data_IF_205165609501
#
_entry.id   IF_205165609501
#
_cell.length_a   1.000
_cell.length_b   1.000
_cell.length_c   1.000
_cell.angle_alpha   90.00
_cell.angle_beta   90.00
_cell.angle_gamma   90.00
#
_symmetry.space_group_name_H-M   'P 1'
#
loop_
_entity.id
_entity.type
_entity.pdbx_description
1 polymer ?
#
# COMPACT_ATOMS: atom_id res chain seq x y z
N UNK A 1 43.37 -8.69 35.58
CA UNK A 1 41.79 -8.98 35.99
C UNK A 1 41.16 -8.94 34.60
N UNK A 2 40.48 -10.43 33.84
CA UNK A 2 40.24 -10.71 32.67
C UNK A 2 38.95 -10.39 32.77
N UNK A 3 37.92 -9.35 32.30
CA UNK A 3 36.42 -9.42 32.65
C UNK A 3 36.14 -10.61 31.29
N UNK A 4 35.72 -11.54 31.49
CA UNK A 4 34.82 -12.59 30.80
C UNK A 4 33.27 -11.43 30.26
N UNK A 5 32.83 -11.04 29.42
CA UNK A 5 31.62 -10.20 28.94
C UNK A 5 30.89 -11.70 29.03
N UNK A 6 29.20 -11.37 29.35
CA UNK A 6 28.96 -12.99 29.69
C UNK A 6 28.17 -13.28 28.39
N UNK A 7 28.48 -14.56 28.15
CA UNK A 7 28.01 -15.08 26.79
C UNK A 7 26.42 -15.00 26.25
N UNK A 8 25.54 -14.56 27.81
CA UNK A 8 24.55 -14.28 26.91
C UNK A 8 24.80 -12.30 26.32
N UNK A 9 25.23 -11.98 26.56
CA UNK A 9 25.40 -10.28 26.22
C UNK A 9 25.67 -10.48 24.56
N UNK A 10 26.51 -11.44 23.99
CA UNK A 10 27.35 -11.83 23.29
C UNK A 10 26.09 -12.49 22.27
N UNK A 11 25.48 -13.00 22.23
CA UNK A 11 24.28 -13.67 21.99
C UNK A 11 23.18 -12.81 21.47
N UNK A 12 23.07 -11.79 22.35
CA UNK A 12 22.11 -10.95 21.93
C UNK A 12 22.57 -9.68 21.04
N UNK A 13 23.99 -9.44 21.04
CA UNK A 13 24.16 -8.39 20.20
C UNK A 13 24.76 -9.13 18.82
N UNK A 14 24.94 -10.95 19.19
CA UNK A 14 24.73 -11.17 17.24
C UNK A 14 23.11 -11.59 16.85
N UNK A 15 22.22 -11.30 17.79
CA UNK A 15 21.07 -11.82 17.17
C UNK A 15 20.62 -10.38 16.61
N UNK A 16 21.16 -8.79 17.38
CA UNK A 16 20.70 -7.83 17.02
C UNK A 16 21.36 -7.21 15.72
N UNK A 17 23.21 -7.89 15.55
CA UNK A 17 23.62 -7.47 14.59
C UNK A 17 22.99 -8.39 13.06
N UNK A 18 22.30 -9.39 13.37
CA UNK A 18 21.93 -10.69 12.51
C UNK A 18 20.64 -9.43 11.61
N UNK A 19 19.68 -8.53 12.83
CA UNK A 19 18.64 -8.32 12.43
C UNK A 19 18.75 -6.89 11.58
N UNK A 20 20.26 -6.48 12.24
CA UNK A 20 20.04 -5.04 11.86
C UNK A 20 21.25 -4.95 10.39
N UNK A 21 21.58 -6.66 9.89
CA UNK A 21 22.57 -6.55 8.66
C UNK A 21 21.02 -6.88 7.80
N UNK A 22 19.88 -7.47 8.04
CA UNK A 22 18.85 -7.91 7.04
C UNK A 22 17.94 -6.69 6.51
N UNK A 23 18.23 -5.21 7.34
CA UNK A 23 17.02 -4.33 6.92
C UNK A 23 18.27 -3.29 6.43
N UNK A 24 19.26 -3.41 6.35
CA UNK A 24 19.39 -2.16 4.82
C UNK A 24 19.13 -2.84 3.80
N UNK A 25 17.98 -2.17 3.69
CA UNK A 25 16.57 -3.11 2.56
C UNK A 25 17.87 -3.07 1.17
N UNK A 26 17.27 -4.67 0.56
CA UNK A 26 17.67 -4.80 -0.78
C UNK A 26 16.58 -4.47 -1.33
N UNK A 27 17.52 -3.44 -2.92
CA UNK A 27 16.12 -2.63 -3.65
C UNK A 27 16.27 -3.52 -4.73
N UNK A 28 15.21 -3.03 -5.88
CA UNK A 28 14.92 -3.50 -7.11
C UNK A 28 14.50 -2.24 -8.18
N UNK A 29 14.80 -2.45 -8.88
CA UNK A 29 14.73 -1.45 -10.46
C UNK A 29 13.96 -2.51 -11.75
N UNK A 30 12.31 -2.30 -11.78
CA UNK A 30 11.80 -3.32 -12.89
C UNK A 30 11.10 -3.17 -13.84
N UNK A 31 11.59 -2.99 -14.66
CA UNK A 31 10.45 -2.83 -15.91
C UNK A 31 9.73 -3.87 -16.76
N UNK A 32 8.25 -3.68 -16.76
CA UNK A 32 7.52 -4.70 -17.56
C UNK A 32 6.93 -3.76 -18.87
N UNK A 33 6.75 -4.87 -19.74
CA UNK A 33 5.95 -4.19 -20.91
C UNK A 33 5.30 -5.42 -21.46
N UNK A 34 4.35 -5.17 -22.53
CA UNK A 34 3.39 -5.71 -22.91
C UNK A 34 3.15 -5.70 -24.23
N UNK A 35 2.88 -6.50 -25.12
CA UNK A 35 2.62 -5.87 -26.63
C UNK A 35 1.77 -6.67 -27.31
N UNK A 36 0.54 -6.17 -27.34
CA UNK A 36 -0.73 -7.14 -27.98
C UNK A 36 -0.66 -6.87 -29.60
N UNK A 37 -0.94 -7.65 -29.84
CA UNK A 37 -1.13 -7.70 -31.48
C UNK A 37 -2.78 -7.50 -31.31
N UNK A 38 -3.57 -6.85 -32.74
CA UNK A 38 -4.89 -6.37 -32.75
C UNK A 38 -4.79 -6.60 -34.19
N UNK A 39 -5.68 -8.18 -34.75
CA UNK A 39 -6.07 -8.53 -35.63
C UNK A 39 -7.10 -7.49 -36.09
N UNK A 40 -6.96 -6.54 -37.36
CA UNK A 40 -7.14 -5.87 -37.56
C UNK A 40 -7.14 -4.11 -37.77
N UNK A 41 -6.13 -4.42 -37.06
CA UNK A 41 -5.09 -2.69 -36.94
C UNK A 41 -3.62 -3.14 -37.52
N UNK A 42 -3.31 -2.29 -38.03
CA UNK A 42 -1.60 -2.40 -38.37
C UNK A 42 -0.53 -2.21 -37.94
N UNK A 43 -1.03 -1.97 -35.99
CA UNK A 43 0.05 -1.78 -35.44
C UNK A 43 -0.28 -2.28 -33.71
N UNK A 44 0.41 -3.62 -33.31
CA UNK A 44 0.45 -4.06 -32.19
C UNK A 44 -0.17 -2.54 -30.87
N UNK A 45 -0.83 -2.41 -29.69
CA UNK A 45 -0.97 -2.06 -28.63
C UNK A 45 0.34 -2.24 -27.42
N UNK A 46 1.16 -1.15 -27.48
CA UNK A 46 2.52 -1.83 -26.71
C UNK A 46 2.28 -0.62 -25.39
N UNK A 47 2.91 -1.26 -24.52
CA UNK A 47 2.41 -0.51 -22.91
C UNK A 47 4.08 -0.76 -21.95
N UNK A 48 4.43 0.13 -21.51
CA UNK A 48 6.09 -0.26 -20.78
C UNK A 48 5.60 0.57 -19.44
N UNK A 49 5.86 0.06 -18.38
CA UNK A 49 6.09 0.26 -16.75
C UNK A 49 6.86 0.00 -16.17
N UNK A 50 7.91 1.04 -15.22
CA UNK A 50 9.01 1.07 -14.71
C UNK A 50 8.60 0.77 -12.55
N UNK A 51 8.74 0.43 -12.03
CA UNK A 51 9.08 0.41 -10.32
C UNK A 51 10.66 0.37 -9.95
N UNK A 52 10.27 1.29 -8.84
CA UNK A 52 11.32 1.34 -8.09
C UNK A 52 10.69 0.26 -7.14
N UNK A 53 11.08 -0.43 -6.44
CA UNK A 53 10.47 -1.84 -5.10
C UNK A 53 9.60 -1.40 -6.05
N UNK A 54 7.91 -1.71 -4.89
CA UNK A 54 7.19 -1.05 -5.09
C UNK A 54 6.12 -0.08 -5.92
N UNK A 55 6.68 1.04 -6.26
CA UNK A 55 6.57 2.26 -6.51
C UNK A 55 6.52 2.16 -7.60
N UNK A 56 5.91 2.75 -8.48
CA UNK A 56 5.76 3.28 -10.49
C UNK A 56 6.24 4.32 -10.50
N UNK A 57 6.94 4.57 -11.30
CA UNK A 57 8.10 5.71 -11.24
C UNK A 57 7.61 6.18 -12.76
N UNK A 58 7.40 5.73 -13.85
CA UNK A 58 6.83 5.66 -15.21
C UNK A 58 6.18 4.64 -15.88
N UNK A 59 5.21 5.34 -17.18
CA UNK A 59 4.79 5.01 -17.91
C UNK A 59 4.61 5.30 -19.33
N UNK A 60 4.81 4.51 -20.69
CA UNK A 60 4.24 4.85 -21.30
C UNK A 60 3.10 4.06 -22.47
N UNK A 61 2.62 4.63 -23.32
CA UNK A 61 1.43 4.12 -23.89
C UNK A 61 1.30 4.18 -25.37
N UNK A 62 1.12 3.27 -26.01
CA UNK A 62 1.28 3.63 -27.66
C UNK A 62 0.23 4.25 -28.32
N UNK A 63 -0.96 3.93 -27.61
CA UNK A 63 -2.12 4.49 -28.14
C UNK A 63 -2.49 6.10 -27.67
N UNK A 64 -1.99 6.37 -26.88
CA UNK A 64 -1.94 7.96 -26.27
C UNK A 64 -1.98 8.91 -27.34
N UNK A 65 -2.47 10.04 -27.58
CA UNK A 65 -2.64 10.77 -28.21
C UNK A 65 -1.11 11.06 -28.37
N UNK A 66 -0.42 11.16 -27.41
CA UNK A 66 1.07 12.23 -27.74
C UNK A 66 2.02 10.95 -27.30
N UNK A 67 2.20 9.91 -27.68
CA UNK A 67 3.31 8.41 -26.43
C UNK A 67 4.25 8.89 -26.15
N UNK A 68 4.83 9.33 -25.34
CA UNK A 68 5.72 9.79 -24.36
C UNK A 68 5.96 9.04 -23.39
N UNK A 69 7.06 8.88 -22.57
CA UNK A 69 7.70 8.68 -21.45
C UNK A 69 6.65 9.88 -20.22
N UNK A 70 6.39 9.05 -19.24
CA UNK A 70 5.68 9.93 -18.52
C UNK A 70 5.99 9.49 -16.93
N UNK A 71 5.88 10.40 -15.79
CA UNK A 71 6.21 10.11 -14.50
C UNK A 71 4.99 9.65 -13.93
N UNK A 72 5.31 9.04 -12.74
CA UNK A 72 4.22 8.14 -12.28
C UNK A 72 4.59 8.39 -10.72
N UNK A 73 6.04 9.16 -9.93
CA UNK A 73 6.24 9.32 -9.04
C UNK A 73 6.73 10.51 -8.97
N UNK A 74 6.21 11.83 -8.18
CA UNK A 74 6.79 13.01 -7.73
C UNK A 74 8.25 13.24 -7.53
N UNK A 75 9.46 12.25 -7.32
CA UNK A 75 10.65 12.20 -7.71
C UNK A 75 11.43 12.14 -8.92
N UNK A 76 10.43 11.67 -9.96
CA UNK A 76 10.67 12.20 -11.13
C UNK A 76 10.72 13.54 -11.77
N UNK A 77 10.22 14.20 -11.53
CA UNK A 77 9.54 15.37 -12.02
C UNK A 77 10.65 16.50 -12.18
N UNK A 78 11.75 15.87 -11.29
CA UNK A 78 13.42 16.68 -11.32
C UNK A 78 14.00 16.16 -12.84
N UNK A 79 13.81 14.66 -13.09
CA UNK A 79 14.44 14.54 -14.47
C UNK A 79 14.09 15.58 -15.53
N UNK A 80 15.43 16.03 -15.80
CA UNK A 80 15.18 16.62 -17.05
C UNK A 80 14.72 16.38 -18.53
N UNK A 81 14.20 17.37 -19.61
CA UNK A 81 14.12 17.11 -20.87
C UNK A 81 15.01 16.19 -21.57
N UNK A 82 16.34 16.02 -21.54
CA UNK A 82 17.08 15.01 -22.46
C UNK A 82 16.39 13.17 -21.07
N UNK A 83 16.49 13.38 -20.12
CA UNK A 83 15.60 12.27 -19.84
C UNK A 83 14.78 11.42 -20.54
N UNK A 84 13.71 12.69 -20.37
CA UNK A 84 12.56 12.01 -21.30
C UNK A 84 12.22 11.71 -22.45
N UNK A 85 12.87 12.73 -23.36
CA UNK A 85 13.58 12.34 -24.81
C UNK A 85 14.02 10.88 -25.15
N UNK A 86 14.88 10.35 -24.10
CA UNK A 86 15.72 9.83 -24.42
C UNK A 86 14.78 8.10 -23.75
N UNK A 87 13.93 8.38 -22.73
CA UNK A 87 13.33 7.29 -22.45
C UNK A 87 12.08 7.07 -23.34
N UNK A 88 11.86 7.90 -24.00
CA UNK A 88 10.71 8.17 -24.74
C UNK A 88 11.04 7.09 -26.13
N UNK A 89 12.35 7.41 -26.85
CA UNK A 89 12.95 7.20 -28.08
C UNK A 89 13.00 5.88 -27.67
N UNK A 90 13.64 5.36 -26.38
CA UNK A 90 13.58 3.84 -26.01
C UNK A 90 12.52 3.36 -26.39
N UNK A 91 11.34 3.78 -25.55
CA UNK A 91 9.99 2.94 -25.68
C UNK A 91 9.36 2.80 -27.19
N UNK A 92 9.34 3.89 -27.48
CA UNK A 92 9.30 3.52 -29.26
C UNK A 92 9.86 2.72 -30.00
N UNK A 93 11.48 2.87 -29.96
CA UNK A 93 12.10 1.80 -30.21
C UNK A 93 11.81 0.13 -29.85
N UNK A 94 11.50 0.01 -28.65
CA UNK A 94 10.59 -1.12 -27.71
C UNK A 94 9.34 -1.46 -28.74
N UNK A 95 9.01 -0.89 -28.90
CA UNK A 95 7.48 -0.88 -29.39
C UNK A 95 7.32 -1.36 -30.98
N UNK A 96 8.30 -1.08 -31.50
CA UNK A 96 8.97 -1.72 -33.07
C UNK A 96 9.89 -2.70 -33.13
N UNK A 97 10.03 -3.34 -31.98
CA UNK A 97 11.12 -4.54 -31.84
C UNK A 97 10.01 -5.63 -31.27
N UNK A 98 9.33 -5.23 -30.19
CA UNK A 98 7.90 -6.40 -30.49
C UNK A 98 6.78 -6.45 -31.14
N UNK A 99 7.09 -5.27 -31.97
CA UNK A 99 6.15 -5.39 -33.48
C UNK A 99 6.77 -6.91 -33.87
N UNK A 100 7.94 -6.23 -34.28
CA UNK A 100 8.92 -7.34 -35.23
C UNK A 100 8.33 -9.08 -34.73
N UNK A 101 9.00 -8.44 -33.13
CA UNK A 101 8.79 -10.24 -32.30
C UNK A 101 7.94 -11.05 -32.12
N UNK A 102 6.23 -10.46 -32.29
CA UNK A 102 5.19 -10.82 -32.27
C UNK A 102 5.03 -11.75 -34.03
N UNK A 103 5.52 -11.03 -34.95
CA UNK A 103 5.66 -11.49 -36.07
C UNK A 103 6.53 -12.84 -36.49
N UNK A 104 7.27 -12.72 -35.70
CA UNK A 104 8.43 -13.97 -35.55
C UNK A 104 7.97 -15.10 -34.95
N UNK A 105 7.49 -14.70 -33.52
CA UNK A 105 6.60 -15.60 -33.32
C UNK A 105 5.43 -16.48 -33.52
N UNK A 106 4.42 -15.51 -34.53
CA UNK A 106 3.48 -16.48 -35.53
C UNK A 106 4.25 -17.36 -35.87
N UNK A 107 4.98 -17.30 -36.66
CA UNK A 107 5.96 -17.73 -37.74
C UNK A 107 6.57 -19.36 -36.57
N UNK A 108 7.40 -19.17 -35.80
CA UNK A 108 7.81 -20.08 -34.93
C UNK A 108 6.64 -20.90 -34.82
N UNK A 109 5.66 -20.38 -34.16
CA UNK A 109 4.44 -21.46 -33.84
C UNK A 109 3.45 -22.11 -34.62
N UNK A 110 4.08 -21.44 -35.85
CA UNK A 110 2.98 -21.63 -37.13
C UNK A 110 1.27 -21.21 -36.54
N UNK A 111 1.01 -20.03 -36.19
CA UNK A 111 0.07 -19.33 -35.88
C UNK A 111 -0.61 -18.70 -37.00
N UNK A 112 -1.87 -18.06 -36.92
CA UNK A 112 -2.58 -17.48 -38.08
C UNK A 112 -2.41 -16.37 -37.66
N UNK A 113 -2.57 -15.37 -38.57
CA UNK A 113 -2.34 -13.73 -38.34
C UNK A 113 -3.72 -12.83 -38.04
N UNK A 114 -4.77 -14.07 -37.88
CA UNK A 114 -6.11 -13.61 -37.27
C UNK A 114 -6.96 -13.70 -35.99
N UNK A 115 -5.41 -13.91 -35.26
CA UNK A 115 -5.22 -14.44 -33.51
C UNK A 115 -4.44 -13.09 -32.66
N UNK A 116 -5.15 -12.63 -31.80
CA UNK A 116 -4.38 -11.81 -30.94
C UNK A 116 -3.70 -12.20 -30.00
N UNK A 117 -2.34 -12.02 -29.90
CA UNK A 117 -1.02 -12.49 -29.15
C UNK A 117 -0.79 -11.55 -28.61
N UNK A 118 -0.28 -11.88 -27.08
CA UNK A 118 0.58 -11.11 -26.17
C UNK A 118 2.02 -11.61 -25.95
N UNK A 119 3.00 -10.51 -26.47
CA UNK A 119 4.20 -10.57 -25.60
C UNK A 119 4.33 -9.79 -24.49
N UNK A 120 4.90 -10.55 -23.50
CA UNK A 120 5.31 -9.53 -22.60
C UNK A 120 6.97 -9.66 -22.10
N UNK A 121 7.33 -8.77 -21.40
CA UNK A 121 8.94 -8.92 -20.97
C UNK A 121 9.42 -7.67 -19.94
N UNK A 122 10.18 -8.34 -19.32
CA UNK A 122 10.34 -8.23 -17.55
C UNK A 122 11.96 -7.78 -17.82
N UNK A 123 12.64 -7.42 -17.20
CA UNK A 123 13.77 -6.82 -16.95
C UNK A 123 14.19 -5.91 -15.79
N UNK A 124 15.16 -5.97 -14.89
CA UNK A 124 15.73 -5.55 -14.70
C UNK A 124 16.74 -6.14 -13.45
N UNK A 125 17.46 -5.26 -12.01
CA UNK A 125 18.32 -5.91 -11.68
C UNK A 125 17.76 -5.36 -9.93
N UNK A 126 18.38 -6.14 -9.09
CA UNK A 126 18.21 -6.00 -7.73
C UNK A 126 19.64 -5.39 -7.06
N UNK A 127 19.97 -4.78 -6.42
CA UNK A 127 20.64 -3.97 -5.56
C UNK A 127 21.10 -4.52 -4.22
N UNK A 128 21.82 -5.54 -3.59
CA UNK A 128 21.87 -6.22 -2.26
C UNK A 128 22.18 -4.94 -1.23
N UNK A 129 22.27 -5.38 -0.04
CA UNK A 129 22.63 -4.05 0.62
C UNK A 129 24.10 -3.80 1.82
N UNK A 130 24.67 -4.67 0.29
CA UNK A 130 26.39 -4.16 0.32
C UNK A 130 26.46 -3.33 -1.11
N UNK A 131 25.37 -3.14 -1.41
CA UNK A 131 25.39 -1.74 -2.59
C UNK A 131 25.80 -2.47 -4.43
N UNK A 132 25.45 -4.24 -4.18
CA UNK A 132 26.32 -4.51 -5.30
C UNK A 132 24.92 -5.46 -6.01
N UNK A 133 25.42 -6.25 -7.01
CA UNK A 133 24.39 -6.85 -7.86
C UNK A 133 23.98 -8.18 -7.29
N UNK A 134 22.79 -8.39 -6.66
CA UNK A 134 22.58 -9.51 -6.13
C UNK A 134 21.73 -10.22 -7.20
N UNK A 135 20.80 -9.57 -8.30
CA UNK A 135 20.67 -10.56 -9.19
C UNK A 135 20.01 -9.53 -10.26
N UNK A 136 20.25 -10.46 -11.81
CA UNK A 136 19.73 -9.57 -12.66
C UNK A 136 18.22 -10.16 -13.64
N UNK A 137 17.63 -9.94 -14.39
CA UNK A 137 16.36 -10.29 -14.78
C UNK A 137 16.26 -9.70 -16.45
N UNK A 138 16.23 -10.87 -17.00
CA UNK A 138 15.66 -10.46 -18.74
C UNK A 138 15.42 -11.72 -18.92
N UNK A 139 13.32 -11.28 -18.65
CA UNK A 139 12.66 -12.51 -19.56
C UNK A 139 11.69 -12.29 -20.11
N UNK A 140 11.37 -13.51 -21.52
CA UNK A 140 9.89 -12.92 -22.14
C UNK A 140 8.94 -13.86 -21.73
N UNK A 141 7.51 -13.89 -21.99
CA UNK A 141 6.31 -14.84 -22.42
C UNK A 141 5.85 -14.14 -23.42
N UNK A 142 5.46 -15.40 -24.25
CA UNK A 142 4.32 -15.25 -24.82
C UNK A 142 3.01 -16.27 -24.64
N UNK A 143 2.15 -15.66 -25.14
CA UNK A 143 0.73 -15.70 -24.68
C UNK A 143 0.40 -16.20 -23.36
N UNK A 144 0.92 -15.64 -22.35
CA UNK A 144 1.20 -16.02 -20.79
C UNK A 144 1.89 -17.11 -20.31
N UNK A 145 2.37 -17.23 -21.24
CA UNK A 145 3.66 -18.73 -21.10
C UNK A 145 4.98 -18.36 -21.11
N UNK A 146 5.94 -18.63 -19.98
CA UNK A 146 7.32 -18.22 -20.48
C UNK A 146 7.50 -18.74 -21.59
N UNK A 147 8.47 -17.88 -22.11
CA UNK A 147 9.62 -17.96 -23.86
C UNK A 147 11.22 -18.65 -23.60
N UNK A 148 11.29 -17.46 -22.77
CA UNK A 148 13.34 -17.51 -23.04
C UNK A 148 13.39 -16.50 -21.89
N UNK A 149 14.38 -17.07 -20.65
CA UNK A 149 15.12 -16.58 -19.79
C UNK A 149 16.55 -16.30 -19.72
N UNK A 150 16.75 -14.95 -19.55
CA UNK A 150 18.45 -15.26 -18.62
C UNK A 150 18.54 -15.84 -17.66
N UNK A 151 19.51 -16.80 -17.24
CA UNK A 151 20.18 -17.19 -15.86
C UNK A 151 20.60 -16.47 -14.98
N UNK A 152 20.57 -17.07 -13.83
CA UNK A 152 21.04 -16.09 -12.71
C UNK A 152 22.73 -15.97 -12.92
N UNK A 153 23.18 -16.83 -14.03
CA UNK A 153 25.30 -16.61 -14.18
C UNK A 153 25.05 -15.53 -15.35
N UNK A 154 23.85 -14.71 -15.47
CA UNK A 154 23.93 -14.07 -16.60
C UNK A 154 24.58 -13.86 -18.38
N UNK A 155 24.82 -15.42 -18.16
CA UNK A 155 25.73 -15.71 -19.38
C UNK A 155 24.91 -16.45 -20.25
N UNK A 156 24.03 -17.64 -19.85
CA UNK A 156 23.34 -18.25 -20.67
C UNK A 156 21.72 -18.43 -20.32
N UNK A 157 21.01 -18.97 -21.34
CA UNK A 157 19.95 -18.70 -21.73
C UNK A 157 18.36 -20.31 -20.69
N UNK A 158 17.40 -19.90 -20.51
CA UNK A 158 16.54 -20.71 -20.65
C UNK A 158 15.28 -20.98 -21.71
N UNK A 159 15.38 -21.38 -22.64
CA UNK A 159 14.03 -21.89 -23.30
C UNK A 159 13.32 -22.91 -23.06
N UNK A 160 12.20 -22.52 -23.10
CA UNK A 160 10.89 -22.84 -22.32
C UNK A 160 10.82 -23.77 -23.23
N UNK A 161 10.37 -23.71 -24.49
CA UNK A 161 9.76 -25.00 -25.72
C UNK A 161 10.84 -24.58 -26.91
N UNK A 162 10.54 -25.63 -27.83
CA UNK A 162 11.34 -25.94 -29.30
C UNK A 162 11.31 -24.46 -29.88
N UNK A 163 9.96 -23.38 -30.46
CA UNK A 163 9.89 -22.11 -30.86
C UNK A 163 11.35 -21.25 -30.23
N UNK A 164 11.16 -21.17 -28.78
CA UNK A 164 12.34 -20.57 -28.20
C UNK A 164 13.66 -21.09 -28.38
N UNK A 165 13.89 -22.35 -28.43
CA UNK A 165 14.92 -22.16 -28.86
C UNK A 165 15.90 -21.59 -29.92
N UNK A 166 14.72 -21.46 -31.22
CA UNK A 166 15.60 -20.97 -32.56
C UNK A 166 16.06 -19.09 -31.61
N UNK A 167 15.20 -18.85 -30.80
CA UNK A 167 15.89 -17.38 -30.60
C UNK A 167 16.91 -17.51 -29.88
N UNK A 168 16.78 -18.49 -28.75
CA UNK A 168 17.99 -18.73 -27.36
C UNK A 168 19.62 -18.58 -28.75
N UNK A 169 19.59 -19.63 -29.72
CA UNK A 169 20.96 -19.74 -30.81
C UNK A 169 21.05 -18.58 -31.59
N UNK A 170 19.86 -18.05 -31.65
CA UNK A 170 20.33 -16.61 -32.46
C UNK A 170 21.40 -15.45 -31.10
N UNK A 171 20.53 -15.49 -30.05
CA UNK A 171 21.03 -14.82 -29.33
C UNK A 171 22.84 -15.18 -28.73
N UNK A 172 22.89 -16.58 -28.79
CA UNK A 172 24.32 -17.08 -28.11
C UNK A 172 24.88 -16.78 -29.51
N UNK A 173 24.89 -16.78 -30.66
CA UNK A 173 25.43 -16.52 -31.61
C UNK A 173 25.33 -14.92 -31.77
N UNK A 174 24.71 -13.90 -31.65
CA UNK A 174 24.90 -12.99 -31.37
C UNK A 174 25.84 -12.21 -30.32
N UNK A 175 26.00 -13.36 -29.02
CA UNK A 175 26.17 -12.71 -27.63
C UNK A 175 25.84 -11.93 -26.79
N UNK A 176 24.36 -11.76 -27.16
CA UNK A 176 23.46 -11.28 -26.11
C UNK A 176 23.41 -10.85 -24.61
N UNK A 177 23.90 -11.93 -24.37
CA UNK A 177 24.30 -12.05 -22.71
C UNK A 177 25.39 -10.90 -22.35
N UNK A 178 26.17 -10.51 -22.96
CA UNK A 178 27.45 -10.27 -22.58
C UNK A 178 26.79 -8.70 -22.74
N UNK A 179 26.08 -8.19 -23.82
CA UNK A 179 25.59 -6.91 -23.71
C UNK A 179 24.27 -6.70 -22.13
N UNK A 180 23.73 -7.50 -22.14
CA UNK A 180 22.57 -7.84 -21.24
C UNK A 180 23.57 -7.36 -19.48
N UNK A 181 24.23 -8.57 -19.37
CA UNK A 181 25.24 -8.13 -18.28
C UNK A 181 25.89 -7.11 -18.46
N UNK A 182 26.60 -6.69 -19.29
CA UNK A 182 26.71 -4.99 -18.63
C UNK A 182 26.22 -4.19 -18.54
N UNK A 183 24.56 -4.01 -18.68
CA UNK A 183 23.31 -3.31 -18.47
C UNK A 183 23.52 -3.45 -17.51
N UNK A 184 23.13 -4.69 -16.81
CA UNK A 184 22.44 -5.15 -15.98
C UNK A 184 23.34 -5.23 -14.55
N UNK A 185 24.93 -4.99 -14.84
CA UNK A 185 25.44 -5.19 -13.56
C UNK A 185 26.57 -3.76 -13.54
N UNK A 186 26.01 -2.72 -14.73
CA UNK A 186 26.01 -1.32 -14.85
C UNK A 186 24.98 -0.37 -14.67
N UNK A 187 24.63 0.11 -16.15
CA UNK A 187 23.54 0.84 -16.01
C UNK A 187 22.39 0.77 -15.28
N UNK A 188 22.19 -0.33 -15.24
CA UNK A 188 21.02 -0.73 -14.12
C UNK A 188 20.76 0.27 -12.40
N UNK A 189 22.08 -0.79 -12.02
CA UNK A 189 22.35 -0.09 -10.82
C UNK A 189 22.76 1.21 -10.82
N UNK A 190 23.37 2.18 -11.50
CA UNK A 190 23.80 3.34 -11.66
C UNK A 190 22.62 4.06 -11.35
N UNK A 191 21.60 3.76 -12.55
CA UNK A 191 19.58 4.53 -12.34
C UNK A 191 19.07 3.95 -10.93
N UNK A 192 18.91 2.31 -10.40
CA UNK A 192 18.65 2.22 -9.60
C UNK A 192 19.35 3.02 -8.07
N UNK A 193 20.35 3.52 -7.81
CA UNK A 193 21.13 4.19 -6.88
C UNK A 193 20.61 5.62 -6.97
N UNK A 194 20.49 6.59 -8.68
CA UNK A 194 20.12 7.44 -8.40
C UNK A 194 18.24 8.18 -8.35
N UNK A 195 17.60 6.87 -8.68
CA UNK A 195 16.38 7.16 -8.41
C UNK A 195 15.59 6.85 -6.66
N UNK A 196 17.09 6.12 -6.35
CA UNK A 196 16.70 5.55 -4.74
C UNK A 196 17.41 7.09 -4.00
N UNK A 197 18.05 8.26 -4.76
CA UNK A 197 18.77 9.09 -4.37
C UNK A 197 18.00 10.03 -4.28
N UNK A 198 17.28 10.37 -5.49
CA UNK A 198 16.15 11.12 -5.60
C UNK A 198 14.74 10.90 -4.82
N UNK A 199 14.70 9.57 -4.28
CA UNK A 199 13.53 8.97 -3.43
C UNK A 199 14.11 9.47 -2.26
N UNK A 200 15.33 10.04 -1.83
CA UNK A 200 15.63 10.59 -0.59
C UNK A 200 14.89 10.39 0.70
N UNK A 201 13.34 10.87 0.69
CA UNK A 201 12.36 11.63 1.32
C UNK A 201 11.52 10.47 1.92
N UNK A 202 11.83 9.56 1.13
CA UNK A 202 10.47 7.88 0.95
C UNK A 202 11.36 6.58 1.08
N UNK A 203 12.65 6.72 0.76
CA UNK A 203 13.60 5.49 1.05
C UNK A 203 13.55 4.83 2.07
N UNK A 204 13.33 5.29 3.31
CA UNK A 204 13.02 5.12 4.47
C UNK A 204 11.44 4.76 5.14
N UNK A 205 10.60 4.94 4.31
CA UNK A 205 9.13 5.14 4.35
C UNK A 205 8.72 3.30 4.01
N UNK A 206 8.60 2.97 5.47
CA UNK A 206 8.49 1.53 5.66
C UNK A 206 6.99 2.01 6.95
N UNK A 207 5.71 2.29 6.20
CA UNK A 207 4.80 2.37 6.71
C UNK A 207 3.82 1.21 7.58
N UNK A 208 4.12 0.85 9.19
CA UNK A 208 3.33 -0.16 9.38
C UNK A 208 2.32 -0.50 9.25
N UNK A 209 1.80 -1.62 8.98
CA UNK A 209 0.28 -1.66 9.07
C UNK A 209 -0.98 -1.64 9.87
N UNK A 210 -1.79 -0.64 9.85
CA UNK A 210 -2.55 -0.37 10.79
C UNK A 210 -3.67 -1.67 10.48
N UNK A 211 -3.50 -2.76 12.08
CA UNK A 211 -3.83 -3.61 11.95
C UNK A 211 -5.24 -3.81 12.69
N UNK A 212 -6.43 -4.79 12.63
CA UNK A 212 -7.21 -5.21 13.71
C UNK A 212 -8.20 -6.24 12.97
N UNK A 213 -9.06 -6.51 13.88
CA UNK A 213 -9.45 -8.05 13.74
C UNK A 213 -10.96 -7.86 13.50
N UNK A 214 -11.85 -8.11 12.28
CA UNK A 214 -13.22 -8.27 12.71
C UNK A 214 -13.72 -9.68 12.58
N UNK A 215 -15.63 -9.90 13.65
CA UNK A 215 -15.69 -11.09 13.70
C UNK A 215 -17.20 -10.98 12.87
N UNK A 216 -17.62 -11.88 12.23
CA UNK A 216 -18.90 -12.24 11.45
C UNK A 216 -19.04 -13.52 11.74
N UNK A 217 -20.06 -13.53 12.95
CA UNK A 217 -21.25 -14.97 12.93
C UNK A 217 -21.82 -15.22 11.63
N UNK A 218 -21.43 -16.70 11.67
CA UNK A 218 -22.12 -16.89 10.62
C UNK A 218 -22.95 -18.07 10.63
N UNK A 219 -22.88 -18.99 12.03
CA UNK A 219 -24.20 -19.70 12.68
C UNK A 219 -24.48 -19.81 14.16
N UNK A 220 -24.93 -20.22 14.81
CA UNK A 220 -24.98 -20.29 15.67
C UNK A 220 -23.72 -20.81 16.58
N UNK A 221 -23.22 -21.71 15.68
CA UNK A 221 -21.89 -23.00 16.37
C UNK A 221 -20.62 -21.86 16.00
N UNK A 222 -20.71 -21.13 14.54
CA UNK A 222 -18.98 -20.86 14.05
C UNK A 222 -19.31 -19.29 14.05
N UNK A 223 -18.42 -18.59 14.03
CA UNK A 223 -17.77 -17.40 13.19
C UNK A 223 -16.77 -17.11 12.60
N UNK A 224 -16.83 -16.34 11.59
CA UNK A 224 -15.14 -15.75 10.81
C UNK A 224 -14.42 -14.66 11.82
N UNK A 225 -13.08 -15.10 11.95
CA UNK A 225 -12.56 -13.98 12.50
C UNK A 225 -11.70 -13.78 10.81
N UNK A 226 -12.03 -12.26 11.20
CA UNK A 226 -11.04 -11.68 10.05
C UNK A 226 -9.69 -10.42 10.60
N UNK A 227 -8.42 -10.84 9.90
CA UNK A 227 -7.65 -10.34 10.56
C UNK A 227 -7.25 -9.26 9.46
N UNK A 228 -7.67 -7.88 9.69
CA UNK A 228 -7.13 -7.39 8.29
C UNK A 228 -5.78 -6.60 8.28
N UNK A 229 -5.09 -6.27 7.58
CA UNK A 229 -3.63 -4.94 7.82
C UNK A 229 -4.05 -4.44 6.70
N UNK A 230 -3.92 -2.82 6.69
CA UNK A 230 -4.19 -1.39 5.83
C UNK A 230 -3.12 -0.60 6.24
N UNK A 231 -3.21 0.16 4.59
CA UNK A 231 -2.49 1.03 5.00
C UNK A 231 -0.61 0.86 4.58
N UNK A 232 -0.15 -0.39 4.51
CA UNK A 232 1.33 -0.44 4.67
C UNK A 232 1.65 -0.44 3.69
N UNK A 233 3.54 0.06 3.54
CA UNK A 233 4.61 -0.02 2.90
C UNK A 233 5.75 -0.75 2.93
N UNK A 234 6.19 -1.73 2.71
CA UNK A 234 6.52 -2.04 0.69
C UNK A 234 5.35 -3.23 1.31
N UNK A 235 5.06 -3.49 -0.26
CA UNK A 235 4.03 -5.10 0.13
C UNK A 235 3.99 -6.06 0.34
N UNK A 236 5.31 -6.23 0.73
CA UNK A 236 6.14 -7.74 1.42
C UNK A 236 5.13 -7.91 2.88
N UNK A 237 4.37 -8.46 2.89
CA UNK A 237 4.16 -8.86 4.50
C UNK A 237 3.14 -10.18 4.60
N UNK A 238 3.40 -10.63 5.80
CA UNK A 238 3.25 -11.89 6.41
C UNK A 238 2.22 -11.85 7.85
N UNK A 239 1.23 -12.77 7.28
CA UNK A 239 -0.28 -12.38 7.92
C UNK A 239 -0.77 -14.16 8.18
N UNK A 240 -0.54 -14.72 9.60
CA UNK A 240 -0.67 -16.15 9.76
C UNK A 240 -1.68 -16.04 11.21
N UNK A 241 -2.64 -17.26 11.22
CA UNK A 241 -3.53 -17.73 12.02
C UNK A 241 -2.87 -18.58 12.79
N UNK A 242 -2.83 -18.63 13.88
CA UNK A 242 -2.34 -19.45 15.14
C UNK A 242 -3.48 -19.86 15.71
N UNK A 243 -3.49 -21.36 16.33
CA UNK A 243 -4.87 -21.68 17.63
C UNK A 243 -3.98 -22.19 18.63
N UNK A 244 -4.06 -21.74 19.81
CA UNK A 244 -3.51 -22.36 21.12
C UNK A 244 -1.68 -22.48 20.55
N UNK A 245 -1.00 -21.51 19.42
CA UNK A 245 -0.20 -21.59 18.95
C UNK A 245 0.46 -22.52 17.91
N UNK A 246 -0.48 -23.25 17.30
CA UNK A 246 -0.42 -24.17 16.17
C UNK A 246 -0.71 -23.20 15.10
N UNK A 247 0.07 -23.35 13.79
CA UNK A 247 -0.51 -22.43 12.66
C UNK A 247 -1.61 -23.33 11.68
N UNK A 248 -3.11 -22.24 11.16
CA UNK A 248 -3.57 -22.81 10.80
C UNK A 248 -3.72 -22.37 8.90
N UNK A 249 -2.65 -22.65 8.39
CA UNK A 249 -2.40 -21.96 6.94
C UNK A 249 -3.53 -22.81 6.05
N UNK A 250 -3.75 -24.13 6.50
CA UNK A 250 -4.93 -24.81 5.60
C UNK A 250 -5.92 -24.38 5.83
N UNK A 251 -6.38 -24.32 6.81
CA UNK A 251 -8.02 -23.49 7.34
C UNK A 251 -8.46 -21.85 7.03
N UNK A 252 -7.17 -21.24 6.53
CA UNK A 252 -6.94 -19.54 6.90
C UNK A 252 -6.86 -19.34 4.83
N UNK A 253 -8.35 -18.69 4.97
CA UNK A 253 -8.81 -17.63 3.69
C UNK A 253 -7.31 -16.77 4.10
N UNK A 254 -6.61 -16.85 3.01
CA UNK A 254 -5.58 -15.62 2.43
C UNK A 254 -5.42 -15.05 1.50
N UNK A 255 -5.96 -13.32 1.31
CA UNK A 255 -6.29 -12.93 -0.09
C UNK A 255 -4.43 -12.70 -0.36
N UNK A 256 -4.39 -12.34 -1.71
CA UNK A 256 -2.95 -11.35 -2.12
C UNK A 256 -3.23 -10.41 -1.57
N UNK A 257 -2.09 -9.70 -1.46
CA UNK A 257 -1.88 -8.08 -1.25
C UNK A 257 -2.45 -7.58 -2.48
N UNK A 258 -3.36 -6.26 -2.23
CA UNK A 258 -3.98 -5.59 -3.11
C UNK A 258 -3.40 -4.09 -2.75
N UNK A 259 -3.18 -3.29 -3.72
CA UNK A 259 -2.86 -2.04 -3.28
C UNK A 259 -4.00 -1.13 -3.03
N UNK A 260 -3.74 -0.44 -2.04
CA UNK A 260 -4.92 0.67 -1.56
C UNK A 260 -5.29 1.81 -2.26
N UNK A 261 -4.52 2.13 -3.50
CA UNK A 261 -4.48 3.53 -4.23
C UNK A 261 -3.90 4.41 -4.34
N UNK A 262 -3.31 4.85 -2.97
CA UNK A 262 -2.68 6.36 -2.06
C UNK A 262 -1.25 5.82 -2.22
N UNK A 263 -0.52 4.51 -2.99
CA UNK A 263 0.50 3.98 -2.92
C UNK A 263 1.19 3.16 -1.17
N UNK A 264 -0.18 2.83 -0.67
CA UNK A 264 -0.07 1.90 0.57
C UNK A 264 -0.88 0.65 -0.85
N UNK A 265 -0.57 -0.75 0.58
CA UNK A 265 -1.06 -1.76 0.26
C UNK A 265 -2.15 -2.40 1.19
N UNK A 266 -2.79 -3.10 0.85
CA UNK A 266 -3.87 -4.22 2.10
C UNK A 266 -3.45 -5.49 1.45
N UNK A 267 -4.11 -6.54 2.91
CA UNK A 267 -4.48 -7.23 2.87
C UNK A 267 -4.69 -8.13 4.25
N UNK A 268 -5.84 -9.70 3.94
CA UNK A 268 -6.34 -9.92 5.10
C UNK A 268 -6.52 -11.72 5.24
N UNK A 269 -6.27 -11.84 6.49
CA UNK A 269 -6.20 -13.29 6.67
C UNK A 269 -7.61 -14.03 7.46
N UNK A 270 -8.74 -14.97 6.82
CA UNK A 270 -9.70 -15.47 7.91
C UNK A 270 -9.83 -16.64 7.93
N UNK A 271 -10.26 -16.97 9.13
CA UNK A 271 -10.69 -18.39 9.75
C UNK A 271 -11.88 -18.54 10.03
N UNK A 272 -12.75 -19.79 10.17
CA UNK A 272 -13.92 -20.25 11.16
C UNK A 272 -13.25 -20.84 11.95
N UNK A 273 -14.23 -20.43 12.85
CA UNK A 273 -13.84 -20.42 14.26
C UNK A 273 -15.00 -21.22 15.04
N UNK A 274 -15.01 -21.98 15.73
CA UNK A 274 -16.34 -22.41 16.63
C UNK A 274 -16.78 -21.50 17.56
N UNK A 275 -17.98 -21.17 17.92
CA UNK A 275 -18.47 -20.10 18.75
C UNK A 275 -17.87 -20.06 20.68
N UNK A 276 -16.98 -19.16 20.69
CA UNK A 276 -16.85 -19.26 22.16
C UNK A 276 -15.44 -19.58 21.95
N UNK A 277 -15.00 -20.02 20.94
CA UNK A 277 -13.68 -20.47 20.56
C UNK A 277 -12.65 -19.50 20.58
N UNK A 278 -13.29 -18.11 20.31
CA UNK A 278 -12.38 -16.81 19.43
C UNK A 278 -11.24 -16.80 19.70
N UNK A 279 -11.31 -16.73 21.85
CA UNK A 279 -10.05 -16.25 21.95
C UNK A 279 -8.75 -17.18 22.27
N UNK A 280 -8.76 -18.95 21.80
CA UNK A 280 -8.10 -19.16 21.25
C UNK A 280 -6.89 -19.29 19.94
N UNK A 281 -7.42 -18.13 18.93
CA UNK A 281 -6.90 -17.52 18.32
C UNK A 281 -6.42 -16.56 18.16
N UNK A 282 -5.14 -16.55 17.32
CA UNK A 282 -4.36 -15.38 17.47
C UNK A 282 -3.95 -14.98 16.10
N UNK A 283 -3.84 -13.44 15.00
CA UNK A 283 -3.37 -13.57 14.37
C UNK A 283 -2.07 -13.10 14.63
N UNK A 284 -1.05 -13.34 13.78
CA UNK A 284 0.17 -13.08 13.76
C UNK A 284 0.39 -12.34 12.10
N UNK A 285 1.21 -10.84 12.52
CA UNK A 285 1.43 -9.67 11.52
C UNK A 285 3.04 -9.56 11.55
N UNK A 286 3.75 -9.58 10.42
CA UNK A 286 5.19 -9.61 10.31
C UNK A 286 5.34 -8.21 8.58
N UNK A 287 5.91 -7.16 9.13
CA UNK A 287 6.45 -6.37 8.08
C UNK A 287 7.49 -5.79 8.46
N UNK A 288 7.88 -4.48 7.66
CA UNK A 288 9.19 -4.00 7.73
C UNK A 288 9.42 -3.31 8.78
N UNK A 289 7.94 -2.30 8.89
CA UNK A 289 7.67 -1.21 9.32
C UNK A 289 7.36 -1.44 11.02
N UNK A 290 7.16 -2.67 11.43
CA UNK A 290 7.08 -3.07 12.77
C UNK A 290 8.55 -3.19 13.16
N UNK A 291 8.66 -2.63 14.49
CA UNK A 291 10.21 -2.95 15.43
C UNK A 291 9.85 -4.44 15.30
N UNK A 292 8.83 -4.80 15.90
CA UNK A 292 8.14 -6.43 16.39
C UNK A 292 7.60 -7.01 15.58
N UNK A 293 6.85 -8.40 15.53
CA UNK A 293 5.99 -8.82 15.01
C UNK A 293 4.50 -8.68 15.81
N UNK A 294 3.39 -8.17 15.37
CA UNK A 294 2.47 -7.82 16.11
C UNK A 294 1.37 -9.08 16.28
N UNK A 295 0.94 -9.46 17.42
CA UNK A 295 -0.32 -10.59 17.80
C UNK A 295 -0.89 -10.28 18.36
N UNK A 296 -2.58 -10.39 17.43
CA UNK A 296 -3.74 -9.92 17.53
C UNK A 296 -4.75 -10.49 18.07
N UNK A 297 -5.53 -11.07 18.76
CA UNK A 297 -6.48 -11.03 18.91
C UNK A 297 -8.42 -10.50 18.62
N UNK A 298 -9.40 -10.85 18.22
CA UNK A 298 -10.58 -10.60 18.43
C UNK A 298 -10.86 -9.63 19.77
N UNK A 299 -11.01 -8.55 19.88
CA UNK A 299 -11.79 -8.02 20.90
C UNK A 299 -12.93 -7.53 20.68
N UNK A 300 -14.15 -8.15 21.60
CA UNK A 300 -15.67 -7.50 21.74
C UNK A 300 -15.18 -6.75 21.78
N UNK A 301 -15.85 -5.63 20.53
CA UNK A 301 -16.21 -4.01 20.66
C UNK A 301 -16.87 -3.56 21.78
N UNK A 302 -16.24 -3.56 23.18
CA UNK A 302 -16.85 -2.52 24.10
C UNK A 302 -17.39 -0.92 23.45
N UNK A 303 -18.75 -1.67 22.70
CA UNK A 303 -19.30 -0.48 22.96
C UNK A 303 -19.91 0.00 24.67
N UNK A 304 -18.93 0.89 24.86
CA UNK A 304 -19.16 1.58 25.78
C UNK A 304 -20.46 2.26 25.83
N UNK A 305 -21.32 1.02 26.51
CA UNK A 305 -22.68 2.10 27.28
C UNK A 305 -22.59 2.69 28.09
N UNK A 306 -21.68 4.13 28.04
CA UNK A 306 -22.41 5.33 28.63
C UNK A 306 -23.71 4.95 28.76
N UNK A 307 -24.12 5.14 30.44
CA UNK A 307 -25.27 4.78 30.65
C UNK A 307 -25.68 6.61 30.69
N UNK A 308 -26.24 6.57 29.23
CA UNK A 308 -27.13 7.57 28.60
C UNK A 308 -28.37 7.55 29.39
N UNK A 309 -29.10 6.06 30.04
CA UNK A 309 -29.95 6.46 30.85
C UNK A 309 -29.72 6.75 32.31
N UNK A 310 -28.69 6.55 33.17
CA UNK A 310 -27.91 7.49 34.41
C UNK A 310 -28.12 9.14 33.99
N UNK A 311 -27.85 9.16 32.85
CA UNK A 311 -27.60 11.02 33.25
C UNK A 311 -28.85 10.94 32.53
N UNK A 312 -29.92 10.41 31.62
CA UNK A 312 -31.11 10.93 31.99
C UNK A 312 -31.91 11.47 32.66
N UNK A 313 -31.62 10.19 33.75
CA UNK A 313 -32.65 10.03 34.66
C UNK A 313 -31.98 11.00 36.06
N UNK A 314 -30.56 11.03 36.01
CA UNK A 314 -30.20 12.33 36.42
C UNK A 314 -30.33 13.90 36.74
N UNK A 315 -30.46 13.70 34.95
CA UNK A 315 -31.46 15.62 34.89
C UNK A 315 -32.44 15.79 34.91
N UNK A 316 -33.57 14.62 35.04
CA UNK A 316 -35.19 14.50 35.29
C UNK A 316 -35.68 14.49 36.15
N UNK A 317 -34.44 14.15 37.31
CA UNK A 317 -34.42 14.15 38.90
C UNK A 317 -34.10 15.81 39.51
N UNK A 318 -32.77 15.96 39.28
CA UNK A 318 -32.50 17.52 38.89
C UNK A 318 -33.96 18.49 38.43
N UNK A 319 -34.32 18.67 37.36
CA UNK A 319 -35.51 19.49 36.99
C UNK A 319 -36.35 19.12 37.74
N UNK A 320 -36.77 18.10 38.50
CA UNK A 320 -37.71 18.02 39.54
C UNK A 320 -37.63 19.10 40.56
N UNK A 321 -36.28 18.66 41.02
CA UNK A 321 -35.88 19.35 42.63
C UNK A 321 -35.87 20.98 42.59
N UNK A 322 -35.20 21.50 40.93
CA UNK A 322 -35.41 22.87 41.09
C UNK A 322 -36.56 23.45 40.87
N UNK A 323 -37.37 23.16 40.05
CA UNK A 323 -38.92 22.99 40.14
C UNK A 323 -39.43 23.10 41.13
N UNK A 324 -39.71 22.48 41.97
CA UNK A 324 -39.91 22.17 43.35
C UNK A 324 -39.11 23.03 44.64
N UNK A 325 -37.76 23.91 44.34
CA UNK A 325 -37.69 24.89 44.67
C UNK A 325 -37.97 26.03 44.60
N UNK A 326 -37.85 26.01 43.40
CA UNK A 326 -38.80 27.30 42.75
C UNK A 326 -40.13 27.86 43.18
N UNK A 327 -40.61 26.47 43.11
CA UNK A 327 -41.99 26.83 43.69
C UNK A 327 -42.53 27.49 45.06
N UNK A 328 -41.54 26.58 46.20
CA UNK A 328 -41.74 26.51 47.40
C UNK A 328 -40.91 27.68 47.81
N UNK A 329 -40.08 28.68 47.29
CA UNK A 329 -39.42 30.00 47.04
C UNK A 329 -40.58 31.37 46.85
N UNK A 330 -41.25 30.83 45.68
CA UNK A 330 -42.10 31.66 44.69
C UNK A 330 -43.46 31.62 46.21
N UNK A 331 -44.26 30.92 46.53
CA UNK A 331 -45.34 30.30 47.31
C UNK A 331 -44.59 30.90 48.67
N UNK A 332 -43.31 31.18 49.10
CA UNK A 332 -42.87 32.24 50.41
C UNK A 332 -42.86 33.31 49.95
N UNK A 333 -42.26 33.86 48.89
CA UNK A 333 -42.62 35.17 48.74
C UNK A 333 -44.07 35.49 48.52
N UNK A 334 -44.91 35.14 47.99
CA UNK A 334 -46.21 35.26 48.05
C UNK A 334 -46.88 35.70 49.14
N UNK A 335 -46.44 34.70 50.45
CA UNK A 335 -47.28 34.79 51.71
C UNK A 335 -46.46 35.72 52.31
N UNK A 336 -44.65 36.37 51.92
CA UNK A 336 -44.23 37.29 52.41
C UNK A 336 -44.69 39.11 52.05
N UNK A 337 -45.88 39.17 50.86
CA UNK A 337 -45.89 40.60 50.28
C UNK A 337 -47.76 40.94 50.78
N UNK A 338 -47.95 40.46 51.86
CA UNK A 338 -49.23 40.69 52.00
C UNK A 338 -48.91 42.13 53.75
N UNK A 339 -48.53 43.34 53.31
CA UNK A 339 -48.62 44.21 53.99
C UNK A 339 -47.62 45.64 53.86
N UNK A 340 -48.88 46.81 53.81
CA UNK A 340 -48.59 47.92 53.83
C UNK A 340 -47.29 48.78 53.12
N UNK A 341 -47.57 49.81 52.89
CA UNK A 341 -48.59 50.85 52.93
C UNK A 341 -48.07 52.57 52.01
N UNK A 342 -48.44 53.27 51.41
CA UNK A 342 -48.40 54.25 50.60
C UNK A 342 -47.23 55.64 51.06
N UNK A 343 -47.03 56.59 49.88
CA UNK A 343 -47.31 57.96 49.71
C UNK A 343 -46.10 58.84 49.23
N UNK A 344 -45.66 59.15 48.03
CA UNK A 344 -45.36 60.32 47.19
C UNK A 344 -44.27 61.21 47.72
N UNK A 345 -43.22 61.10 47.49
CA UNK A 345 -42.56 62.91 46.84
C UNK A 345 -42.45 63.41 45.42
N UNK A 346 -42.36 64.16 44.76
CA UNK A 346 -42.37 64.75 43.50
C UNK A 346 -41.59 65.71 43.06
N UNK A 347 -40.45 65.91 42.51
CA UNK A 347 -40.26 67.04 41.85
C UNK A 347 -38.73 66.67 40.43
N UNK A 348 -39.15 66.51 39.39
CA UNK A 348 -39.32 67.27 37.93
C UNK A 348 -37.72 67.63 37.65
N UNK A 349 -37.50 67.30 36.77
CA UNK A 349 -36.85 68.70 35.67
C UNK A 349 -36.64 67.88 34.43
N UNK A 350 -36.67 68.52 33.76
CA UNK A 350 -37.16 68.30 31.63
C UNK A 350 -35.86 68.19 30.97
N UNK A 351 -36.42 67.54 29.70
CA UNK A 351 -36.24 68.08 28.30
C UNK A 351 -34.93 67.29 27.36
N UNK A 352 -35.39 66.82 26.25
CA UNK A 352 -34.43 66.84 25.06
C UNK A 352 -34.65 65.74 24.40
N UNK A 353 -35.06 65.13 23.69
CA UNK A 353 -35.21 65.39 22.08
C UNK A 353 -34.77 64.24 21.00
N UNK A 354 -35.01 63.56 20.63
CA UNK A 354 -34.78 63.49 19.25
C UNK A 354 -34.49 61.89 19.04
N UNK A 355 -34.84 61.23 17.59
CA UNK A 355 -34.18 60.53 16.60
C UNK A 355 -34.76 59.40 16.26
N UNK A 356 -35.62 59.36 15.14
CA UNK A 356 -36.40 58.26 14.46
C UNK A 356 -35.37 57.16 13.69
N UNK A 357 -36.15 56.37 13.46
CA UNK A 357 -35.41 55.15 12.23
C UNK A 357 -34.58 54.09 11.84
N UNK A 358 -34.62 53.39 11.83
CA UNK A 358 -34.76 52.59 10.61
C UNK A 358 -33.68 51.32 10.37
N UNK A 359 -34.74 50.44 10.06
CA UNK A 359 -34.41 49.05 9.59
C UNK A 359 -33.07 48.90 9.14
N UNK A 360 -32.46 47.47 8.65
CA UNK A 360 -31.84 45.90 7.75
C UNK A 360 -31.09 45.67 8.04
N UNK A 361 -31.50 44.35 7.97
CA UNK A 361 -30.94 43.20 7.10
C UNK A 361 -29.36 42.75 7.54
N UNK A 362 -29.06 41.44 7.60
CA UNK A 362 -28.43 40.60 6.97
C UNK A 362 -28.46 39.27 7.41
#
# INVERSE_FOLDING_TARGET
MRVMAPRTLLLLLSGALALTQTWAGSHSLRYFSTAVSRPGRREPWYFEVGYVDDTQFVRFDSDAESPRMEPRAPWMEQEGPEYWEEATRRAKANAQTHRGNLRTALRYYNQSEGGSHTLQWMYGCDLGPDGRLLRGYEQFAYDGKDYIALNEDLRSWTAADMAARFTQRKWEAARAAEQLRAYLEGKCLEWLRRYLENQNESLLRADPPKTHVTHHPVSDHEATLRCWALGFYPAEITLTWQRDGEDQTQDTELVETRPGGDGTFQKWAAVVVPSGEEQRYTCHVQHEGLPEPLTLRWEPSSQSTIPIVGIVAGLAVLAVVVTGAVVTVVMWRRKSSGGKGGSYFQAASNDSAQGSDESLTA
#
